data_IF_809724938190
#
_entry.id   IF_809724938190
#
_cell.length_a   1.000
_cell.length_b   1.000
_cell.length_c   1.000
_cell.angle_alpha   90.00
_cell.angle_beta   90.00
_cell.angle_gamma   90.00
#
_symmetry.space_group_name_H-M   'P 1'
#
loop_
_entity.id
_entity.type
_entity.pdbx_description
1 polymer ?
#
# COMPACT_ATOMS: atom_id res chain seq x y z
N UNK A 1 20.53 16.78 -29.61
CA UNK A 1 21.14 15.84 -30.39
C UNK A 1 19.63 14.29 -29.99
N UNK A 2 18.41 14.71 -30.76
CA UNK A 2 17.72 13.93 -30.81
C UNK A 2 18.11 12.83 -31.69
N UNK A 3 18.29 11.13 -31.08
CA UNK A 3 18.34 10.18 -32.34
C UNK A 3 16.87 10.07 -32.41
N UNK A 4 16.58 9.98 -33.91
CA UNK A 4 15.91 9.53 -34.68
C UNK A 4 16.04 7.93 -34.30
N UNK A 5 14.79 7.14 -34.17
CA UNK A 5 14.70 5.59 -33.79
C UNK A 5 14.78 5.47 -35.39
N UNK A 6 15.73 5.03 -36.27
CA UNK A 6 15.22 4.14 -37.84
C UNK A 6 14.65 3.26 -37.65
N UNK A 7 13.29 3.03 -37.79
CA UNK A 7 12.08 2.10 -38.64
C UNK A 7 13.68 1.37 -39.74
N UNK A 8 13.84 0.22 -38.99
CA UNK A 8 14.34 -0.66 -40.09
C UNK A 8 12.97 -1.14 -40.76
N UNK A 9 12.89 -1.63 -42.31
CA UNK A 9 12.24 -2.11 -42.87
C UNK A 9 13.14 -3.42 -43.68
N UNK A 10 13.19 -4.46 -43.24
CA UNK A 10 13.56 -5.74 -43.71
C UNK A 10 12.67 -6.22 -45.00
N UNK A 11 12.86 -5.83 -46.32
CA UNK A 11 11.71 -6.73 -47.18
C UNK A 11 12.38 -8.58 -47.16
N UNK A 12 11.34 -9.35 -46.29
CA UNK A 12 11.51 -10.81 -47.49
C UNK A 12 11.16 -10.86 -48.04
N UNK A 13 11.78 -11.28 -49.39
CA UNK A 13 10.69 -11.19 -49.99
C UNK A 13 11.06 -13.15 -49.97
N UNK A 14 9.80 -13.65 -50.06
CA UNK A 14 9.55 -15.40 -49.79
C UNK A 14 9.20 -15.64 -51.56
N UNK A 15 10.39 -15.97 -52.05
CA UNK A 15 9.65 -16.73 -53.50
C UNK A 15 9.61 -18.25 -53.08
N UNK A 16 8.21 -18.73 -53.39
CA UNK A 16 8.07 -19.39 -53.01
C UNK A 16 7.76 -20.07 -55.16
N UNK A 17 8.54 -20.82 -55.64
CA UNK A 17 8.78 -21.15 -56.98
C UNK A 17 7.43 -22.40 -57.34
N UNK A 18 6.21 -21.49 -57.16
CA UNK A 18 5.26 -21.82 -58.39
C UNK A 18 4.71 -21.12 -59.05
N UNK A 19 4.71 -22.10 -60.56
CA UNK A 19 4.20 -21.36 -61.55
C UNK A 19 2.53 -20.90 -61.67
N UNK A 20 2.13 -19.35 -61.28
CA UNK A 20 1.25 -18.58 -61.65
C UNK A 20 1.41 -17.49 -61.75
N UNK A 21 0.61 -16.73 -62.45
CA UNK A 21 1.07 -15.21 -62.46
C UNK A 21 0.44 -14.24 -61.36
N UNK A 22 0.86 -14.31 -60.52
CA UNK A 22 0.59 -13.02 -59.24
C UNK A 22 1.52 -12.63 -58.28
N UNK A 23 1.78 -11.09 -57.96
CA UNK A 23 2.82 -11.16 -57.20
C UNK A 23 2.02 -11.07 -56.20
N UNK A 24 2.08 -11.47 -55.26
CA UNK A 24 1.86 -11.42 -53.87
C UNK A 24 3.17 -11.31 -53.17
N UNK A 25 3.16 -10.22 -52.91
CA UNK A 25 4.36 -9.51 -51.91
C UNK A 25 3.53 -8.65 -50.80
N UNK A 26 3.82 -10.27 -49.83
CA UNK A 26 3.04 -10.28 -48.64
C UNK A 26 4.51 -9.30 -47.63
N UNK A 27 3.69 -8.17 -47.40
CA UNK A 27 4.41 -7.22 -46.43
C UNK A 27 4.36 -7.90 -45.22
N UNK A 28 5.78 -7.90 -44.40
CA UNK A 28 6.06 -8.60 -43.19
C UNK A 28 6.49 -7.07 -42.33
N UNK A 29 5.65 -6.67 -41.61
CA UNK A 29 5.93 -5.66 -40.79
C UNK A 29 6.60 -5.94 -39.72
N UNK A 30 8.26 -5.56 -38.81
CA UNK A 30 8.73 -6.16 -37.81
C UNK A 30 8.87 -4.56 -37.68
N UNK A 31 7.78 -5.03 -36.25
CA UNK A 31 7.99 -3.97 -35.15
C UNK A 31 9.66 -4.18 -34.10
N UNK A 32 10.35 -2.89 -33.77
CA UNK A 32 11.12 -3.70 -32.56
C UNK A 32 10.88 -3.62 -31.53
N UNK A 33 11.56 -4.45 -30.83
CA UNK A 33 11.16 -5.11 -29.35
C UNK A 33 11.89 -4.16 -28.13
N UNK A 34 11.19 -3.84 -27.66
CA UNK A 34 11.72 -3.04 -25.96
C UNK A 34 11.99 -3.92 -24.72
N UNK A 35 12.51 -3.96 -24.08
CA UNK A 35 12.97 -4.23 -22.69
C UNK A 35 12.02 -3.35 -21.69
N UNK A 36 11.10 -4.01 -21.41
CA UNK A 36 10.84 -3.72 -19.80
C UNK A 36 11.16 -3.88 -18.17
N UNK A 37 12.57 -2.94 -17.95
CA UNK A 37 13.13 -3.72 -16.62
C UNK A 37 12.79 -3.01 -15.69
N UNK A 38 12.63 -3.73 -14.57
CA UNK A 38 11.67 -3.65 -13.59
C UNK A 38 12.64 -3.83 -12.12
N UNK A 39 12.14 -2.62 -11.21
CA UNK A 39 13.40 -3.18 -10.11
C UNK A 39 12.50 -2.75 -8.82
N UNK A 40 12.48 -3.40 -7.90
CA UNK A 40 11.85 -3.66 -6.88
C UNK A 40 12.79 -3.05 -5.45
N UNK A 41 11.83 -2.14 -4.78
CA UNK A 41 12.60 -1.11 -4.00
C UNK A 41 12.41 -1.80 -2.40
N UNK A 42 13.11 -2.06 -1.38
CA UNK A 42 12.94 -2.43 -0.20
C UNK A 42 11.61 -2.60 0.21
N UNK A 43 11.04 -3.76 0.60
CA UNK A 43 9.56 -3.98 0.70
C UNK A 43 8.46 -4.36 0.25
N UNK A 44 8.99 -4.89 -0.66
CA UNK A 44 8.18 -5.79 -2.00
C UNK A 44 8.80 -6.33 -2.98
N UNK A 45 8.19 -6.73 -4.21
CA UNK A 45 8.43 -7.84 -5.10
C UNK A 45 7.43 -6.85 -6.25
N UNK A 46 8.30 -6.85 -7.67
CA UNK A 46 7.58 -6.77 -8.71
C UNK A 46 7.57 -7.56 -9.98
N UNK A 47 6.80 -7.75 -10.98
CA UNK A 47 6.17 -8.65 -12.14
C UNK A 47 5.89 -7.92 -13.18
N UNK A 48 6.16 -8.18 -14.70
CA UNK A 48 5.55 -7.99 -15.34
C UNK A 48 6.81 -7.25 -16.52
N UNK A 49 7.91 -7.09 -15.92
CA UNK A 49 9.24 -7.07 -16.89
C UNK A 49 9.46 -8.07 -17.82
N UNK A 50 9.93 -7.35 -19.00
CA UNK A 50 10.84 -8.36 -20.03
C UNK A 50 10.60 -7.88 -21.44
N UNK A 51 10.75 -8.41 -22.00
CA UNK A 51 10.69 -7.82 -23.68
C UNK A 51 9.77 -7.82 -24.86
N UNK A 52 9.26 -7.01 -25.48
CA UNK A 52 7.45 -6.71 -26.24
C UNK A 52 8.17 -5.73 -27.47
N UNK A 53 7.06 -6.48 -27.95
CA UNK A 53 7.42 -5.73 -29.42
C UNK A 53 6.46 -4.25 -29.22
N UNK A 54 6.85 -3.41 -29.94
CA UNK A 54 6.63 -2.14 -30.27
C UNK A 54 4.90 -1.97 -30.13
N UNK A 55 4.29 -1.06 -29.34
CA UNK A 55 2.71 -1.06 -29.51
C UNK A 55 2.09 -1.68 -28.09
N UNK A 56 2.90 -3.37 -28.02
CA UNK A 56 1.91 -3.90 -26.75
C UNK A 56 2.06 -3.05 -25.81
N UNK A 57 0.92 -3.69 -24.57
CA UNK A 57 1.43 -3.30 -23.32
C UNK A 57 1.33 -4.37 -22.71
N UNK A 58 2.47 -3.56 -21.44
CA UNK A 58 2.86 -4.32 -20.35
C UNK A 58 2.38 -3.79 -19.43
N UNK A 59 1.67 -4.86 -18.21
CA UNK A 59 0.95 -5.05 -17.25
C UNK A 59 1.79 -5.50 -16.37
N UNK A 60 2.16 -4.12 -15.33
CA UNK A 60 3.44 -3.67 -14.36
C UNK A 60 2.48 -4.07 -13.25
N UNK A 61 2.93 -5.06 -12.20
CA UNK A 61 2.42 -5.26 -10.69
C UNK A 61 3.78 -5.12 -9.98
N UNK A 62 3.29 -4.25 -8.29
CA UNK A 62 4.29 -3.91 -7.30
C UNK A 62 3.33 -4.92 -6.29
N UNK A 63 4.02 -5.62 -5.75
CA UNK A 63 3.16 -6.01 -4.56
C UNK A 63 4.32 -6.16 -3.22
N UNK A 64 3.49 -5.41 -2.27
CA UNK A 64 3.94 -4.78 -1.53
C UNK A 64 4.16 -6.54 -0.37
N UNK A 65 5.12 -6.17 0.77
CA UNK A 65 5.43 -7.42 1.52
C UNK A 65 4.64 -6.88 2.82
N UNK A 66 4.80 -7.88 3.67
CA UNK A 66 3.95 -7.50 5.17
C UNK A 66 4.74 -6.41 5.85
N UNK A 67 3.89 -5.34 6.39
CA UNK A 67 4.14 -4.46 6.97
C UNK A 67 4.50 -3.01 6.12
N UNK A 68 4.67 -3.33 4.93
CA UNK A 68 4.58 -2.27 3.86
C UNK A 68 3.54 -1.92 2.82
N UNK A 69 3.34 -1.03 2.31
CA UNK A 69 2.77 -0.44 1.48
C UNK A 69 3.30 0.68 0.18
N UNK A 70 2.71 0.00 -0.89
CA UNK A 70 3.20 0.74 -2.22
C UNK A 70 3.21 2.39 -2.08
N UNK A 71 4.39 2.86 -2.37
CA UNK A 71 4.72 3.98 -2.28
C UNK A 71 4.22 4.99 -3.99
N UNK A 72 5.36 4.27 -4.82
CA UNK A 72 4.69 4.30 -6.41
C UNK A 72 5.23 3.92 -6.88
N UNK A 73 5.77 4.38 -8.35
CA UNK A 73 6.29 4.11 -9.49
C UNK A 73 7.21 5.32 -9.78
N UNK A 74 8.11 4.57 -10.06
CA UNK A 74 9.22 5.69 -10.49
C UNK A 74 10.27 5.65 -11.59
N UNK A 75 10.68 6.16 -12.33
CA UNK A 75 11.60 6.52 -13.74
C UNK A 75 12.31 7.65 -13.54
N UNK A 76 13.43 7.20 -13.77
CA UNK A 76 14.52 8.13 -13.77
C UNK A 76 14.61 9.09 -12.31
N UNK A 77 14.51 8.56 -11.05
CA UNK A 77 14.28 8.77 -9.92
C UNK A 77 12.83 9.56 -9.60
N UNK A 78 11.79 9.95 -10.71
CA UNK A 78 11.34 10.54 -10.85
C UNK A 78 9.36 9.76 -10.96
N UNK A 79 8.97 10.47 -9.59
CA UNK A 79 7.27 9.85 -9.77
C UNK A 79 6.51 9.52 -10.69
N UNK A 80 5.74 8.60 -10.91
CA UNK A 80 4.94 8.77 -11.88
C UNK A 80 3.81 8.78 -11.74
N UNK A 81 2.96 9.91 -11.75
CA UNK A 81 1.77 9.77 -10.97
C UNK A 81 0.46 9.15 -11.58
N UNK A 82 -0.58 9.17 -10.75
CA UNK A 82 -1.58 8.39 -11.27
C UNK A 82 -1.72 7.16 -11.93
N UNK A 83 -0.89 6.61 -11.62
CA UNK A 83 -0.53 4.86 -11.74
C UNK A 83 -0.78 4.35 -10.51
N UNK A 84 -1.38 3.28 -10.25
CA UNK A 84 -2.02 2.61 -9.26
C UNK A 84 -0.17 0.78 -8.66
N UNK A 85 -0.61 0.80 -7.89
CA UNK A 85 0.61 -0.54 -7.70
C UNK A 85 0.19 -1.73 -8.92
N UNK A 86 -0.52 -2.23 -9.80
CA UNK A 86 -0.65 -2.41 -10.72
C UNK A 86 -1.48 -1.33 -11.82
N UNK A 87 -0.22 -1.07 -13.02
CA UNK A 87 -0.42 -0.41 -13.84
C UNK A 87 -0.34 -1.09 -15.19
N UNK A 88 -0.95 -0.32 -16.38
CA UNK A 88 -0.69 -0.86 -17.67
C UNK A 88 0.08 0.56 -18.62
N UNK A 89 0.82 -0.04 -19.22
CA UNK A 89 1.93 0.95 -19.79
C UNK A 89 2.10 0.24 -21.20
N UNK A 90 1.53 1.41 -22.53
CA UNK A 90 2.15 0.85 -23.78
C UNK A 90 3.61 0.75 -23.91
N UNK A 91 3.89 0.21 -24.65
CA UNK A 91 5.70 -0.08 -24.45
C UNK A 91 5.98 0.95 -26.45
N UNK A 92 7.12 1.65 -25.95
CA UNK A 92 7.22 2.14 -27.19
C UNK A 92 8.66 2.61 -27.34
N UNK A 93 9.44 2.66 -26.14
CA UNK A 93 10.83 2.50 -26.03
C UNK A 93 11.21 1.71 -24.84
N UNK A 94 12.86 1.32 -24.62
CA UNK A 94 13.35 0.57 -23.07
C UNK A 94 13.28 1.56 -22.18
N UNK A 95 12.53 0.96 -21.13
CA UNK A 95 12.26 1.89 -20.05
C UNK A 95 12.66 0.96 -18.58
N UNK A 96 13.30 1.80 -18.05
CA UNK A 96 13.18 1.17 -16.31
C UNK A 96 12.91 1.74 -15.46
N UNK A 97 12.07 0.56 -14.44
CA UNK A 97 10.66 1.55 -13.50
C UNK A 97 10.99 1.04 -12.56
N UNK A 98 11.06 1.53 -11.56
CA UNK A 98 11.21 1.29 -9.78
C UNK A 98 10.34 1.38 -8.86
N UNK A 99 9.60 -0.16 -8.25
CA UNK A 99 8.86 -0.02 -7.44
C UNK A 99 9.25 0.59 -5.78
N UNK A 100 8.23 1.61 -5.54
CA UNK A 100 8.95 2.10 -3.87
C UNK A 100 7.50 1.87 -2.98
N UNK A 101 8.19 1.24 -1.83
CA UNK A 101 7.55 0.79 -0.87
C UNK A 101 7.74 1.62 0.69
N UNK A 102 7.03 1.89 1.41
CA UNK A 102 7.18 2.29 2.80
C UNK A 102 6.54 1.84 3.76
N UNK A 103 7.23 2.24 5.13
CA UNK A 103 6.46 1.07 5.79
C UNK A 103 5.56 1.52 5.95
N UNK A 104 4.46 0.79 6.49
CA UNK A 104 2.74 0.82 7.16
C UNK A 104 3.10 0.54 8.38
N UNK A 105 3.63 2.04 9.00
CA UNK A 105 3.67 2.10 10.60
C UNK A 105 2.31 1.97 11.04
N UNK A 106 1.98 1.10 12.43
CA UNK A 106 0.92 1.01 13.44
C UNK A 106 0.85 2.91 14.23
N UNK A 107 0.07 3.38 13.97
CA UNK A 107 -0.44 4.48 14.75
C UNK A 107 -1.63 4.25 15.43
N UNK A 108 -1.76 5.35 16.46
CA UNK A 108 -3.47 5.66 16.72
C UNK A 108 -3.46 7.37 16.20
N UNK A 109 -4.51 7.08 15.48
CA UNK A 109 -5.04 8.73 15.26
C UNK A 109 -5.96 9.38 15.59
N UNK A 110 -6.61 8.62 16.78
CA UNK A 110 -7.85 9.38 17.21
C UNK A 110 -7.99 8.63 18.64
N UNK A 111 -8.47 9.46 19.75
CA UNK A 111 -9.49 8.51 20.90
C UNK A 111 -10.55 9.48 20.82
N UNK A 112 -12.07 9.50 21.28
CA UNK A 112 -13.02 9.66 21.03
C UNK A 112 -13.37 8.93 22.83
N UNK A 113 -14.28 10.15 23.59
CA UNK A 113 -14.68 9.65 24.80
C UNK A 113 -16.10 10.49 24.70
N UNK A 114 -17.04 9.69 24.87
CA UNK A 114 -18.52 9.48 25.02
C UNK A 114 -19.05 9.22 25.69
N UNK A 115 -20.31 10.16 26.45
CA UNK A 115 -21.05 9.87 27.46
C UNK A 115 -20.96 11.40 28.45
N UNK A 116 -21.86 11.05 29.56
CA UNK A 116 -21.58 12.49 30.85
C UNK A 116 -20.89 11.83 31.78
N UNK A 117 -19.85 12.70 31.74
CA UNK A 117 -18.64 12.62 32.55
C UNK A 117 -18.91 12.69 34.00
N UNK A 118 -19.93 11.98 34.78
CA UNK A 118 -20.33 12.22 36.00
C UNK A 118 -19.87 10.62 36.81
N UNK A 119 -19.99 10.56 37.83
CA UNK A 119 -20.19 9.34 38.90
C UNK A 119 -21.68 8.45 38.84
N UNK A 120 -21.64 7.42 38.07
CA UNK A 120 -22.36 6.29 38.12
C UNK A 120 -23.00 6.63 36.55
N UNK A 121 -22.59 7.30 35.50
CA UNK A 121 -23.11 7.43 34.12
C UNK A 121 -22.08 6.70 33.46
N UNK A 122 -22.31 5.56 32.39
CA UNK A 122 -20.97 4.97 31.79
C UNK A 122 -20.64 6.23 30.78
N UNK A 123 -19.39 5.94 30.90
CA UNK A 123 -18.20 6.81 29.38
C UNK A 123 -17.69 5.54 28.61
N UNK A 124 -18.18 6.24 27.45
CA UNK A 124 -17.61 4.69 26.01
C UNK A 124 -16.44 6.20 25.39
N UNK A 125 -15.50 4.58 25.51
CA UNK A 125 -14.32 5.23 25.10
C UNK A 125 -13.88 4.54 23.66
N UNK A 126 -13.60 5.78 22.23
CA UNK A 126 -13.31 4.68 21.30
C UNK A 126 -11.84 5.01 20.40
N UNK A 127 -11.27 3.99 20.05
CA UNK A 127 -9.97 4.81 19.87
C UNK A 127 -9.53 3.86 18.30
N UNK A 128 -9.34 5.31 17.30
CA UNK A 128 -9.16 4.85 16.03
C UNK A 128 -7.16 4.79 15.56
N UNK A 129 -7.26 3.82 14.79
CA UNK A 129 -5.91 3.41 14.70
C UNK A 129 -5.62 2.78 13.04
N UNK A 130 -4.44 3.25 12.56
CA UNK A 130 -4.04 2.92 11.07
C UNK A 130 -2.64 2.66 10.85
N UNK A 131 -2.08 1.87 9.83
CA UNK A 131 -1.42 0.82 9.71
C UNK A 131 -0.87 -0.33 10.39
N UNK A 132 0.67 -1.20 10.41
CA UNK A 132 0.69 -1.82 10.75
C UNK A 132 0.08 -3.58 10.07
N UNK A 133 -0.28 -4.24 11.16
CA UNK A 133 -0.26 -5.39 10.09
C UNK A 133 -1.37 -6.08 11.33
N UNK A 134 -3.13 -6.23 10.68
CA UNK A 134 -3.75 -6.44 11.05
C UNK A 134 -3.73 -8.66 11.05
N UNK A 135 -4.28 -8.88 12.42
CA UNK A 135 -5.53 -8.37 13.07
C UNK A 135 -4.83 -7.22 14.84
N UNK A 136 -5.51 -6.72 14.74
CA UNK A 136 -5.27 -5.85 15.70
C UNK A 136 -5.91 -6.73 17.36
N UNK A 137 -4.62 -6.54 18.31
CA UNK A 137 -5.11 -6.26 19.84
C UNK A 137 -5.15 -5.37 20.38
N UNK A 138 -6.03 -4.54 21.22
CA UNK A 138 -6.67 -3.65 21.87
C UNK A 138 -6.78 -4.10 23.31
N UNK A 139 -5.96 -3.30 24.65
CA UNK A 139 -5.69 -3.14 25.84
C UNK A 139 -6.41 -1.85 26.25
N UNK A 140 -7.23 -2.06 27.51
CA UNK A 140 -7.69 -0.43 27.14
C UNK A 140 -8.02 -0.53 29.26
N UNK A 141 -7.15 0.14 29.95
CA UNK A 141 -7.16 0.62 31.61
C UNK A 141 -7.60 1.81 31.45
N UNK A 142 -8.48 2.19 33.13
CA UNK A 142 -8.37 3.52 33.43
C UNK A 142 -7.57 3.52 35.03
N UNK A 143 -7.32 4.54 35.18
CA UNK A 143 -6.45 4.83 36.42
C UNK A 143 -6.77 5.76 37.29
N UNK A 144 -6.91 5.27 38.47
CA UNK A 144 -7.06 7.14 39.50
C UNK A 144 -5.69 6.60 40.56
N UNK A 145 -4.65 7.72 40.29
CA UNK A 145 -4.04 7.80 41.48
C UNK A 145 -2.68 6.68 41.27
N UNK A 146 -2.19 6.51 39.74
CA UNK A 146 -1.95 5.24 39.43
C UNK A 146 -2.20 3.80 39.57
N UNK A 147 -3.23 4.01 40.15
CA UNK A 147 -3.88 2.30 40.27
C UNK A 147 -5.02 1.93 39.07
N UNK A 148 -4.91 0.94 38.51
CA UNK A 148 -5.73 0.41 37.78
C UNK A 148 -7.14 -0.14 38.53
N UNK A 149 -8.19 0.97 38.05
CA UNK A 149 -9.63 0.79 38.36
C UNK A 149 -10.42 0.16 37.50
N UNK A 150 -10.26 0.04 36.47
CA UNK A 150 -10.99 -0.54 35.10
C UNK A 150 -9.86 -1.14 34.56
N UNK A 151 -9.98 -2.30 33.43
CA UNK A 151 -9.18 -2.74 32.71
C UNK A 151 -10.03 -4.24 31.59
N UNK A 152 -10.09 -4.05 30.17
CA UNK A 152 -10.30 -4.74 28.98
C UNK A 152 -8.80 -4.81 28.52
N UNK A 153 -8.77 -6.35 28.89
CA UNK A 153 -7.13 -7.10 28.29
C UNK A 153 -7.75 -7.90 27.27
N UNK A 154 -7.84 -8.43 26.02
CA UNK A 154 -7.84 -8.68 25.01
C UNK A 154 -9.28 -8.39 23.83
N UNK A 155 -9.13 -6.96 24.26
CA UNK A 155 -10.41 -6.87 23.50
C UNK A 155 -9.94 -6.93 21.54
N UNK A 156 -11.32 -7.66 21.42
CA UNK A 156 -10.80 -7.60 19.61
C UNK A 156 -11.81 -6.43 18.79
N UNK A 157 -12.30 -5.17 19.71
CA UNK A 157 -13.10 -4.24 19.29
C UNK A 157 -11.97 -2.90 19.46
N UNK A 158 -12.11 -2.26 19.24
CA UNK A 158 -11.29 -0.48 19.58
C UNK A 158 -12.32 0.07 19.98
N UNK A 159 -13.39 -0.35 21.13
CA UNK A 159 -14.26 0.54 21.94
C UNK A 159 -14.16 -0.37 23.37
N UNK A 160 -14.31 0.53 24.36
CA UNK A 160 -14.39 0.42 25.77
C UNK A 160 -15.47 0.93 26.42
N UNK A 161 -16.23 0.29 27.64
CA UNK A 161 -17.00 1.25 28.24
C UNK A 161 -16.89 0.62 29.94
N UNK A 162 -17.18 2.17 30.89
CA UNK A 162 -16.51 2.28 32.02
C UNK A 162 -17.82 3.50 32.99
N UNK A 163 -18.32 2.36 34.07
CA UNK A 163 -18.77 3.39 34.70
C UNK A 163 -17.96 4.07 36.06
N UNK A 164 -17.84 5.15 36.18
CA UNK A 164 -17.49 5.27 37.02
C UNK A 164 -18.00 5.40 38.81
N UNK A 165 -17.29 4.87 39.79
CA UNK A 165 -18.45 5.26 40.99
C UNK A 165 -18.09 6.10 41.97
N UNK A 166 -17.14 7.16 41.36
CA UNK A 166 -16.64 8.41 42.50
C UNK A 166 -16.39 9.81 41.39
N UNK A 167 -16.84 10.66 41.92
CA UNK A 167 -16.40 11.73 40.82
C UNK A 167 -14.43 11.79 41.44
N UNK A 168 -13.84 12.08 40.08
CA UNK A 168 -12.30 11.90 40.29
C UNK A 168 -11.84 12.64 39.05
N UNK A 169 -10.17 12.55 39.26
CA UNK A 169 -9.08 12.67 37.76
C UNK A 169 -8.58 11.39 37.48
N UNK A 170 -9.32 10.95 36.21
CA UNK A 170 -8.72 9.61 35.55
C UNK A 170 -7.94 9.60 34.52
N UNK A 171 -7.08 8.40 34.56
CA UNK A 171 -6.24 8.54 32.94
C UNK A 171 -6.40 6.78 32.33
N UNK A 172 -7.04 7.32 31.00
CA UNK A 172 -6.96 6.40 29.91
C UNK A 172 -6.14 5.86 29.40
N UNK A 173 -5.84 5.24 29.05
CA UNK A 173 -4.74 4.17 28.37
C UNK A 173 -5.32 3.50 27.46
N UNK A 174 -4.82 3.65 26.26
CA UNK A 174 -4.75 2.78 25.17
C UNK A 174 -3.62 1.66 24.55
N UNK A 175 -3.83 0.78 24.67
CA UNK A 175 -2.85 -0.31 23.54
C UNK A 175 -2.99 -0.36 22.61
N UNK A 176 -2.48 -0.44 21.17
CA UNK A 176 -2.55 -1.04 20.60
C UNK A 176 -1.53 -2.47 19.78
N UNK A 177 -1.96 -3.75 19.47
CA UNK A 177 -0.30 -4.61 19.14
C UNK A 177 -1.18 -5.28 17.70
N UNK A 178 -0.07 -4.90 17.04
CA UNK A 178 -0.42 -5.66 15.61
C UNK A 178 0.21 -7.15 15.38
N UNK A 179 0.12 -7.92 13.98
CA UNK A 179 -0.32 -8.88 14.27
C UNK A 179 1.62 -9.80 14.30
N UNK A 180 2.42 -8.35 13.93
CA UNK A 180 3.75 -8.87 14.25
C UNK A 180 4.36 -8.18 15.17
N UNK A 181 3.39 -8.01 16.68
CA UNK A 181 3.93 -7.57 17.73
C UNK A 181 4.09 -6.28 18.38
N UNK A 182 4.11 -5.29 16.87
CA UNK A 182 4.55 -4.24 17.27
C UNK A 182 3.42 -3.76 18.24
N UNK A 183 3.57 -2.95 19.05
CA UNK A 183 2.80 -2.54 20.59
C UNK A 183 2.58 -0.59 20.29
N UNK A 184 1.83 -0.11 20.68
CA UNK A 184 1.76 1.45 20.59
C UNK A 184 0.79 1.79 21.62
N UNK A 185 0.64 2.83 22.50
CA UNK A 185 -0.36 3.39 23.31
C UNK A 185 -0.37 5.01 23.37
N UNK A 186 -1.37 5.19 23.89
CA UNK A 186 -2.05 6.57 23.99
C UNK A 186 -2.36 6.48 25.39
N UNK A 187 -2.08 7.58 26.02
CA UNK A 187 -2.56 8.43 27.36
C UNK A 187 -3.39 9.50 27.31
N UNK A 188 -4.38 9.52 27.96
CA UNK A 188 -5.56 11.02 28.54
C UNK A 188 -5.64 10.71 29.46
N UNK A 189 -5.95 11.95 30.01
CA UNK A 189 -6.48 12.31 31.36
C UNK A 189 -7.76 13.01 31.02
N UNK A 190 -8.62 12.45 31.94
CA UNK A 190 -10.39 13.39 32.30
C UNK A 190 -10.80 13.25 33.75
N UNK A 191 -11.82 14.69 33.71
CA UNK A 191 -12.31 14.48 34.80
C UNK A 191 -13.38 14.37 34.82
N UNK A 192 -14.22 13.09 36.02
CA UNK A 192 -15.78 13.05 36.57
C UNK A 192 -15.80 13.68 37.59
N UNK A 193 -17.31 14.23 37.30
CA UNK A 193 -18.07 15.20 38.17
C UNK A 193 -18.50 14.12 39.28
#
# INVERSE_FOLDING_TARGET
MSGEASSYYFLIETEELESDCGNNSEFVYLYPDYDITLIAGTGGNVSGGGTYVKGDDAILIATPSSGYIFDGWYENGERLYGVSNECKITVDSNRTLEARFKKNDLQITDVEIFGTLSAGETISFTVSATGGVQPWQWEFYIQSDNEVVYSDNAAIVNFTEWTPSQSGTYDFLAFVTDATGKRISYRTQFVVS
#
